data_IF_511356579880
#
_entry.id   IF_511356579880
#
_cell.length_a   1.000
_cell.length_b   1.000
_cell.length_c   1.000
_cell.angle_alpha   90.00
_cell.angle_beta   90.00
_cell.angle_gamma   90.00
#
_symmetry.space_group_name_H-M   'P 1'
#
loop_
_entity.id
_entity.type
_entity.pdbx_description
1 polymer ?
#
# COMPACT_ATOMS: atom_id res chain seq x y z
N UNK A 1 -4.47 6.70 -17.18
CA UNK A 1 -3.41 5.90 -16.39
C UNK A 1 -4.10 4.75 -16.07
N UNK A 2 -3.22 3.78 -15.24
CA UNK A 2 -4.37 2.76 -14.67
C UNK A 2 -3.47 2.46 -13.19
N UNK A 3 -4.59 2.61 -12.36
CA UNK A 3 -4.13 2.97 -10.79
C UNK A 3 -4.00 1.68 -10.21
N UNK A 4 -2.72 1.16 -9.57
CA UNK A 4 -2.23 -0.14 -8.48
C UNK A 4 -3.65 -0.39 -7.82
N UNK A 5 -4.53 0.47 -7.61
CA UNK A 5 -6.13 0.28 -6.90
C UNK A 5 -7.33 0.04 -7.38
N UNK A 6 -7.61 -0.56 -6.99
CA UNK A 6 -9.35 -0.82 -7.84
C UNK A 6 -10.53 -0.84 -6.22
N UNK A 7 -10.83 0.13 -6.47
CA UNK A 7 -12.52 -0.52 -5.33
C UNK A 7 -13.26 -1.44 -6.28
N UNK A 8 -13.90 -2.22 -5.45
CA UNK A 8 -15.63 -2.95 -6.22
C UNK A 8 -16.19 -3.45 -4.80
N UNK A 9 -17.66 -3.50 -5.27
CA UNK A 9 -18.22 -4.49 -4.16
C UNK A 9 -17.83 -5.84 -4.03
N UNK A 10 -18.13 -6.15 -2.70
CA UNK A 10 -17.86 -7.79 -2.59
C UNK A 10 -18.66 -8.50 -3.39
N UNK A 11 -18.53 -9.69 -4.21
CA UNK A 11 -19.14 -10.54 -4.73
C UNK A 11 -19.96 -11.50 -3.59
N UNK A 12 -19.89 -11.62 -2.52
CA UNK A 12 -20.11 -12.59 -1.46
C UNK A 12 -21.59 -11.78 -0.68
N UNK A 13 -20.92 -9.92 -0.70
CA UNK A 13 -22.13 -9.26 0.64
C UNK A 13 -21.87 -7.51 0.09
N UNK A 14 -22.66 -7.11 -1.38
CA UNK A 14 -23.03 -6.17 -1.76
C UNK A 14 -22.65 -5.19 -1.22
N UNK A 15 -23.19 -5.17 0.09
CA UNK A 15 -23.11 -4.01 1.69
C UNK A 15 -21.35 -3.59 2.02
N UNK A 16 -20.35 -4.46 1.20
CA UNK A 16 -19.35 -4.44 1.88
C UNK A 16 -18.07 -4.54 0.65
N UNK A 17 -17.19 -3.60 0.79
CA UNK A 17 -16.33 -2.98 -0.70
C UNK A 17 -15.13 -3.83 -0.05
N UNK A 18 -14.37 -3.93 -1.66
CA UNK A 18 -12.76 -4.70 -1.45
C UNK A 18 -12.49 -3.84 -2.24
N UNK A 19 -11.25 -3.21 -1.44
CA UNK A 19 -9.90 -2.52 -2.52
C UNK A 19 -9.40 -3.64 -2.68
N UNK A 20 -8.71 -3.63 -3.96
CA UNK A 20 -7.66 -4.85 -4.55
C UNK A 20 -6.28 -3.35 -4.93
N UNK A 21 -5.27 -4.03 -4.24
CA UNK A 21 -3.83 -3.52 -4.45
C UNK A 21 -3.03 -4.35 -5.74
N UNK A 22 -2.95 -4.52 -6.73
CA UNK A 22 -2.09 -4.70 -7.72
C UNK A 22 -0.94 -4.35 -8.24
N UNK A 23 0.27 -5.13 -8.18
CA UNK A 23 1.31 -4.51 -8.61
C UNK A 23 1.98 -3.53 -7.97
N UNK A 24 2.63 -2.85 -8.61
CA UNK A 24 3.80 -2.10 -7.97
C UNK A 24 3.03 -0.88 -7.02
N UNK A 25 3.26 -0.45 -5.99
CA UNK A 25 2.77 0.24 -5.59
C UNK A 25 3.92 2.02 -5.78
N UNK A 26 2.62 2.69 -6.09
CA UNK A 26 3.30 4.25 -7.16
C UNK A 26 4.31 4.49 -8.45
N UNK A 27 4.26 3.10 -8.75
CA UNK A 27 5.33 2.55 -10.03
C UNK A 27 5.32 4.23 -10.49
N UNK A 28 4.59 5.13 -11.46
CA UNK A 28 4.71 5.79 -11.92
C UNK A 28 4.65 7.12 -11.42
N UNK A 29 4.59 7.16 -9.67
CA UNK A 29 4.75 8.57 -9.09
C UNK A 29 3.39 8.92 -8.49
N UNK A 30 3.42 8.60 -6.98
CA UNK A 30 2.01 8.67 -6.37
C UNK A 30 2.12 10.63 -6.08
N UNK A 31 2.66 11.58 -6.23
CA UNK A 31 2.96 12.58 -6.44
C UNK A 31 2.51 13.32 -8.08
N UNK A 32 2.64 12.14 -9.24
CA UNK A 32 1.93 13.04 -10.52
C UNK A 32 0.89 13.50 -10.78
N UNK A 33 0.25 14.75 -11.80
CA UNK A 33 -0.59 15.09 -11.54
C UNK A 33 -2.25 14.73 -11.56
N UNK A 34 -2.24 12.98 -12.70
CA UNK A 34 -2.42 12.05 -12.82
C UNK A 34 -3.39 11.17 -11.41
N UNK A 35 -2.21 11.02 -10.57
CA UNK A 35 -2.51 10.03 -9.02
C UNK A 35 -2.21 10.37 -8.07
N UNK A 36 -2.65 11.06 -7.23
CA UNK A 36 -2.44 11.50 -5.85
C UNK A 36 -2.56 10.71 -4.63
N UNK A 37 -2.31 11.24 -3.58
CA UNK A 37 -2.44 10.28 -2.46
C UNK A 37 -3.90 10.87 -2.03
N UNK A 38 -4.52 11.80 -1.99
CA UNK A 38 -5.95 12.74 -2.08
C UNK A 38 -6.89 11.87 -2.91
N UNK A 39 -6.76 11.32 -4.09
CA UNK A 39 -7.27 10.70 -4.57
C UNK A 39 -7.94 9.38 -4.17
N UNK A 40 -6.95 8.80 -4.32
CA UNK A 40 -6.92 7.52 -3.50
C UNK A 40 -7.75 7.51 -2.06
N UNK A 41 -7.41 8.65 -0.84
CA UNK A 41 -7.88 8.98 0.16
C UNK A 41 -9.68 8.88 -0.20
N UNK A 42 -10.25 9.84 -1.56
CA UNK A 42 -11.53 10.14 -1.77
C UNK A 42 -11.97 8.98 -2.21
N UNK A 43 -11.61 8.15 -3.23
CA UNK A 43 -11.88 6.60 -3.20
C UNK A 43 -12.20 6.03 -2.26
N UNK A 44 -11.39 5.73 -1.35
CA UNK A 44 -11.79 5.41 0.22
C UNK A 44 -12.65 5.85 0.70
N UNK A 45 -12.95 7.14 1.05
CA UNK A 45 -14.03 7.57 1.71
C UNK A 45 -15.47 7.86 0.95
N UNK A 46 -15.38 7.21 -0.30
CA UNK A 46 -16.80 7.32 -1.33
C UNK A 46 -17.96 6.31 -0.76
N UNK A 47 -17.61 5.51 0.60
CA UNK A 47 -18.47 4.60 1.46
C UNK A 47 -18.18 4.23 2.23
N UNK A 48 -19.08 3.97 3.60
CA UNK A 48 -18.67 3.97 4.62
C UNK A 48 -18.79 2.14 4.71
N UNK A 49 -18.68 1.46 6.00
CA UNK A 49 -18.86 0.32 6.70
C UNK A 49 -17.51 -0.21 6.10
N UNK A 50 -17.56 -1.58 6.74
CA UNK A 50 -16.43 -2.65 6.51
C UNK A 50 -15.47 -3.29 5.17
N UNK A 51 -14.30 -2.88 5.33
CA UNK A 51 -13.54 -2.96 3.80
C UNK A 51 -12.79 -4.11 3.82
N UNK A 52 -12.41 -5.15 2.93
CA UNK A 52 -12.00 -6.14 2.64
C UNK A 52 -10.37 -4.99 1.62
N UNK A 53 -9.48 -5.52 2.19
CA UNK A 53 -7.97 -5.08 1.06
C UNK A 53 -7.44 -6.85 0.55
N UNK A 54 -7.60 -6.85 -0.60
CA UNK A 54 -6.83 -7.70 -1.43
C UNK A 54 -5.79 -7.51 -2.10
N UNK A 55 -4.23 -7.87 -1.13
CA UNK A 55 -3.03 -7.96 -1.40
C UNK A 55 -2.39 -8.59 -2.38
N UNK A 56 -1.96 -8.40 -3.49
CA UNK A 56 -0.95 -9.13 -4.28
C UNK A 56 -0.18 -8.07 -4.79
N UNK A 57 0.98 -7.20 -4.33
CA UNK A 57 2.14 -6.30 -5.21
C UNK A 57 3.27 -6.79 -3.99
N UNK A 58 4.29 -6.58 -4.76
CA UNK A 58 6.10 -6.82 -5.01
C UNK A 58 6.46 -5.68 -3.92
N UNK A 59 5.20 -4.50 -3.63
CA UNK A 59 6.09 -3.20 -2.97
C UNK A 59 6.49 -2.04 -3.84
N UNK A 60 7.14 -1.28 -3.47
CA UNK A 60 7.22 0.36 -4.33
C UNK A 60 7.41 1.35 -3.08
N UNK A 61 7.05 2.34 -3.63
CA UNK A 61 7.56 3.23 -2.95
C UNK A 61 7.17 3.52 -1.56
N UNK A 62 7.69 3.76 -0.64
CA UNK A 62 7.73 3.88 0.93
C UNK A 62 6.68 4.33 1.45
N UNK A 63 7.12 6.01 0.94
CA UNK A 63 6.59 7.20 1.62
C UNK A 63 4.68 6.52 0.84
N UNK A 64 4.46 6.34 -0.13
CA UNK A 64 3.02 6.37 -0.62
C UNK A 64 2.38 5.03 0.45
N UNK A 65 3.16 3.89 0.73
CA UNK A 65 3.02 3.13 1.58
C UNK A 65 2.38 3.05 2.60
N UNK A 66 3.37 4.27 3.60
CA UNK A 66 2.91 4.78 4.63
C UNK A 66 1.42 5.38 4.65
N UNK A 67 1.73 6.30 3.73
CA UNK A 67 0.45 7.12 3.35
C UNK A 67 -0.71 6.56 3.29
N UNK A 68 -0.70 5.44 2.92
CA UNK A 68 -1.85 4.32 2.42
C UNK A 68 -1.77 3.74 3.79
N UNK A 69 -0.94 3.21 4.68
CA UNK A 69 -1.59 2.67 5.80
C UNK A 69 -1.93 3.83 6.83
N UNK A 70 -1.58 4.99 7.21
CA UNK A 70 -2.34 5.91 8.06
C UNK A 70 -4.05 5.92 7.55
N UNK A 71 -4.09 6.17 6.27
CA UNK A 71 -5.56 6.54 5.38
C UNK A 71 -6.23 4.99 5.58
N UNK A 72 -5.90 3.91 6.03
CA UNK A 72 -6.44 2.97 6.09
C UNK A 72 -6.63 2.66 7.91
N UNK A 73 -5.87 2.96 8.16
CA UNK A 73 -5.96 2.88 10.51
C UNK A 73 -6.67 4.16 10.22
N UNK A 74 -6.78 5.18 9.79
CA UNK A 74 -7.88 6.50 9.65
C UNK A 74 -9.29 5.92 9.25
N UNK A 75 -9.64 5.06 8.71
CA UNK A 75 -10.71 4.22 7.87
C UNK A 75 -11.74 4.15 9.21
N UNK A 76 -12.97 4.55 9.13
CA UNK A 76 -13.73 4.49 10.13
C UNK A 76 -14.35 2.92 10.76
N UNK A 77 -14.93 2.09 9.40
CA UNK A 77 -14.79 0.90 9.32
C UNK A 77 -13.79 -0.13 9.85
N UNK A 78 -14.36 -1.41 9.86
CA UNK A 78 -13.46 -2.53 9.86
C UNK A 78 -12.59 -2.73 8.59
N UNK A 79 -11.32 -2.92 8.29
CA UNK A 79 -10.58 -3.08 7.82
C UNK A 79 -10.10 -4.23 7.90
N UNK A 80 -10.07 -5.54 7.31
CA UNK A 80 -9.22 -7.06 6.81
C UNK A 80 -8.26 -7.12 5.82
N UNK A 81 -7.96 -6.91 6.08
CA UNK A 81 -6.32 -7.15 4.84
C UNK A 81 -6.45 -8.70 4.28
N UNK A 82 -6.46 -9.63 3.16
CA UNK A 82 -6.08 -11.17 2.56
C UNK A 82 -5.13 -10.75 1.56
N UNK A 83 -4.04 -11.34 1.92
CA UNK A 83 -3.16 -11.68 1.10
C UNK A 83 -3.21 -13.25 0.34
N UNK A 84 -3.52 -12.76 -0.64
CA UNK A 84 -3.97 -13.75 -1.70
C UNK A 84 -2.26 -14.19 -2.72
N UNK A 85 -1.71 -13.56 -3.12
CA UNK A 85 -0.59 -13.81 -3.86
C UNK A 85 0.86 -13.17 -2.51
N UNK A 86 1.44 -12.08 -2.73
CA UNK A 86 1.80 -11.57 -2.26
C UNK A 86 2.06 -10.34 -1.69
N UNK A 87 2.73 -9.94 -0.07
CA UNK A 87 2.59 -8.53 0.14
C UNK A 87 4.22 -8.62 0.53
N UNK A 88 4.68 -8.10 -0.35
CA UNK A 88 6.44 -8.04 -0.30
C UNK A 88 6.45 -6.44 0.08
N UNK A 89 7.71 -6.08 0.55
CA UNK A 89 8.65 -4.45 0.84
C UNK A 89 7.48 -4.02 1.40
N UNK A 90 7.11 -2.74 0.53
CA UNK A 90 6.21 -1.22 0.88
C UNK A 90 5.07 -2.18 1.42
N UNK A 91 4.65 -2.79 0.28
CA UNK A 91 3.20 -3.57 0.56
C UNK A 91 3.01 -4.19 2.05
N UNK A 92 4.46 -5.02 2.58
CA UNK A 92 3.99 -5.78 3.58
C UNK A 92 3.62 -4.70 5.14
N UNK A 93 4.44 -3.12 4.54
CA UNK A 93 3.46 -2.12 5.56
C UNK A 93 2.18 -2.04 5.38
N UNK A 94 1.53 -1.66 4.11
CA UNK A 94 0.49 -1.58 3.68
C UNK A 94 -0.37 -2.65 4.70
N UNK A 95 -0.28 -3.62 4.45
CA UNK A 95 -0.63 -5.13 4.97
C UNK A 95 -0.94 -5.03 6.46
N UNK A 96 -0.16 -4.36 7.34
CA UNK A 96 -0.23 -4.12 8.79
C UNK A 96 -1.58 -2.99 8.93
N UNK A 97 -1.47 -2.51 8.39
CA UNK A 97 -3.27 -1.66 8.45
C UNK A 97 -4.18 -2.20 9.04
N UNK A 98 -4.35 -3.79 8.74
CA UNK A 98 -5.38 -4.02 8.99
C UNK A 98 -6.05 -4.66 10.22
N UNK A 99 -7.30 -4.63 10.52
CA UNK A 99 -7.72 -4.81 12.40
C UNK A 99 -7.38 -6.40 11.98
N UNK A 100 -7.67 -7.16 11.44
CA UNK A 100 -7.55 -9.11 10.72
C UNK A 100 -6.27 -8.57 9.80
N UNK A 101 -5.17 -9.37 9.55
CA UNK A 101 -4.33 -9.84 8.39
C UNK A 101 -5.05 -11.28 8.21
N UNK A 102 -5.10 -11.98 6.90
CA UNK A 102 -5.08 -13.14 6.73
C UNK A 102 -4.64 -13.24 5.61
N UNK A 103 -3.36 -14.39 5.30
CA UNK A 103 -2.86 -14.91 4.41
C UNK A 103 -3.35 -16.10 3.82
N UNK A 104 -3.40 -16.13 1.99
CA UNK A 104 -3.66 -17.34 1.75
C UNK A 104 -2.62 -18.63 2.26
N UNK A 105 -2.74 -20.26 2.26
CA UNK A 105 -1.64 -21.12 2.31
C UNK A 105 -0.60 -20.58 1.60
N UNK A 106 -0.69 -20.11 0.17
CA UNK A 106 -0.13 -20.16 -0.97
C UNK A 106 0.75 -18.81 -0.80
N UNK A 107 0.06 -17.99 -0.27
CA UNK A 107 0.54 -16.44 0.07
C UNK A 107 1.85 -16.05 0.55
N UNK A 108 2.59 -15.33 0.13
CA UNK A 108 3.94 -15.11 0.90
C UNK A 108 3.79 -13.60 1.43
N UNK A 109 4.96 -13.51 2.07
CA UNK A 109 5.20 -11.92 2.99
C UNK A 109 6.31 -11.93 2.79
N UNK A 110 6.99 -10.58 2.21
CA UNK A 110 9.01 -10.46 2.56
C UNK A 110 8.47 -8.96 3.10
N UNK A 111 9.66 -9.28 3.86
CA UNK A 111 10.06 -7.89 4.44
C UNK A 111 11.87 -7.69 5.14
N UNK A 112 12.14 -6.64 4.56
CA UNK A 112 13.24 -6.68 4.03
C UNK A 112 13.23 -4.66 4.51
N UNK A 113 15.19 -4.45 4.54
CA UNK A 113 15.01 -3.16 4.53
C UNK A 113 15.35 -2.30 3.53
N UNK A 114 14.82 -0.89 3.88
CA UNK A 114 14.65 -0.52 2.76
C UNK A 114 16.08 -0.50 1.58
N UNK A 115 15.71 0.16 0.35
CA UNK A 115 17.31 -0.03 -0.99
C UNK A 115 16.56 1.90 -2.02
N UNK A 116 17.26 2.34 -2.10
CA UNK A 116 17.70 3.28 -3.12
C UNK A 116 18.89 3.34 -3.99
N UNK A 117 18.41 3.84 -5.04
CA UNK A 117 19.36 3.67 -6.31
C UNK A 117 19.89 5.66 -5.99
N UNK A 118 20.96 5.53 -6.39
CA UNK A 118 21.57 6.90 -6.27
C UNK A 118 22.42 7.17 -6.90
N UNK A 119 22.94 8.13 -8.04
CA UNK A 119 23.79 8.85 -8.45
C UNK A 119 24.29 10.42 -8.21
N UNK A 120 25.51 10.40 -7.37
CA UNK A 120 25.79 11.88 -6.90
C UNK A 120 27.57 11.80 -6.51
N UNK A 121 27.70 12.67 -5.58
CA UNK A 121 28.28 13.20 -4.93
C UNK A 121 28.83 12.31 -3.49
N UNK A 122 30.01 12.31 -2.13
CA UNK A 122 29.90 11.96 -0.75
C UNK A 122 28.91 12.52 -0.12
N UNK A 123 28.38 13.58 -0.03
CA UNK A 123 27.24 14.20 0.36
C UNK A 123 25.63 13.75 0.32
N UNK A 124 25.70 13.50 -0.82
CA UNK A 124 24.54 12.67 -1.40
C UNK A 124 24.26 11.21 -1.01
N UNK A 125 25.66 10.74 -1.15
CA UNK A 125 25.36 9.07 -0.43
C UNK A 125 25.49 9.23 1.03
N UNK A 126 25.98 10.18 2.01
CA UNK A 126 25.59 10.42 3.19
C UNK A 126 24.34 10.81 3.94
N UNK A 127 23.56 11.69 2.62
CA UNK A 127 21.90 11.91 2.92
C UNK A 127 21.40 10.59 2.25
N UNK A 128 21.57 9.95 1.63
CA UNK A 128 20.81 8.77 1.20
C UNK A 128 21.11 7.87 2.66
N UNK A 129 22.15 7.49 2.71
CA UNK A 129 22.47 6.75 4.10
C UNK A 129 21.73 7.32 5.43
N UNK A 130 21.49 8.53 5.66
CA UNK A 130 21.05 8.87 6.85
C UNK A 130 19.08 8.54 6.80
N UNK A 131 18.99 8.48 5.37
CA UNK A 131 17.70 8.66 4.98
C UNK A 131 17.24 6.99 4.87
N UNK A 132 18.24 6.23 4.37
CA UNK A 132 17.62 4.92 4.46
C UNK A 132 17.50 4.34 6.11
N UNK A 133 18.69 4.84 7.03
CA UNK A 133 18.22 4.95 8.68
C UNK A 133 17.18 4.99 9.11
N UNK A 134 16.39 6.43 9.13
CA UNK A 134 15.09 6.87 8.78
C UNK A 134 13.96 5.86 9.00
N UNK A 135 13.61 5.32 7.82
CA UNK A 135 12.77 4.80 6.74
C UNK A 135 12.98 2.92 7.33
N UNK A 136 14.10 2.42 7.57
CA UNK A 136 14.34 0.98 8.52
C UNK A 136 13.05 0.85 9.63
#
# INVERSE_FOLDING_TARGET
>A
MKHFWKFRNSAEDPESRVLELNGTIAEEGWYNDDITPEEFKADLMESSGDITVLINSDGGDCVAASRMYEMLRDYPGKVTVKIDGIAASAASVVAMAGDLVQMAPTALMMIHDPITGLWGNRRDFERAIAMLDEVK
#
